data_IF_130849516891
#
_entry.id   IF_130849516891
#
_cell.length_a   1.000
_cell.length_b   1.000
_cell.length_c   1.000
_cell.angle_alpha   90.00
_cell.angle_beta   90.00
_cell.angle_gamma   90.00
#
_symmetry.space_group_name_H-M   'P 1'
#
loop_
_entity.id
_entity.type
_entity.pdbx_description
1 polymer ?
#
# COMPACT_ATOMS: atom_id res chain seq x y z
N UNK A 1 -50.60 37.91 13.33
CA UNK A 1 -50.31 37.20 12.41
C UNK A 1 -49.38 37.85 11.94
N UNK A 2 -47.91 37.55 10.94
CA UNK A 2 -47.54 37.56 9.86
C UNK A 2 -46.10 38.56 9.48
N UNK A 3 -45.49 37.60 10.13
CA UNK A 3 -43.76 37.79 9.96
C UNK A 3 -42.81 38.59 9.54
N UNK A 4 -42.39 39.52 10.52
CA UNK A 4 -41.05 40.25 10.50
C UNK A 4 -39.65 39.11 10.26
N UNK A 5 -39.02 38.85 8.83
CA UNK A 5 -38.38 38.41 8.61
C UNK A 5 -36.76 39.23 9.13
N UNK A 6 -36.36 39.02 10.09
CA UNK A 6 -34.71 39.01 10.39
C UNK A 6 -33.50 38.20 9.64
N UNK A 7 -33.43 38.44 8.75
CA UNK A 7 -32.26 37.82 7.75
C UNK A 7 -31.04 38.42 8.71
N UNK A 8 -30.71 37.13 9.88
CA UNK A 8 -29.69 37.15 10.50
C UNK A 8 -28.70 36.88 9.74
N UNK A 9 -27.36 37.67 8.79
CA UNK A 9 -26.08 36.88 8.63
C UNK A 9 -25.46 36.71 9.67
N UNK A 10 -25.69 34.86 9.78
CA UNK A 10 -25.08 34.61 10.50
C UNK A 10 -23.66 33.93 9.24
N UNK A 11 -22.61 34.65 9.21
CA UNK A 11 -21.41 33.72 8.62
C UNK A 11 -21.52 32.63 9.46
N UNK A 12 -21.50 31.29 8.68
CA UNK A 12 -21.13 30.09 9.01
C UNK A 12 -19.82 30.02 8.23
N UNK A 13 -19.02 30.91 9.97
CA UNK A 13 -17.32 30.60 9.36
C UNK A 13 -17.87 28.39 9.65
N UNK A 14 -17.73 27.95 8.53
CA UNK A 14 -17.33 26.41 8.43
C UNK A 14 -15.97 26.55 8.93
N UNK A 15 -15.72 26.30 10.09
CA UNK A 15 -14.27 25.60 10.56
C UNK A 15 -14.40 24.22 9.95
N UNK A 16 -13.98 24.12 8.80
CA UNK A 16 -13.06 23.07 8.13
C UNK A 16 -11.77 23.00 8.52
N UNK A 17 -11.83 22.36 9.86
CA UNK A 17 -10.70 21.50 11.21
C UNK A 17 -11.04 20.42 10.07
N UNK A 18 -9.95 20.09 8.94
CA UNK A 18 -10.09 19.00 8.59
C UNK A 18 -8.71 18.54 9.61
N UNK A 19 -10.03 17.32 10.07
CA UNK A 19 -9.31 15.96 11.26
C UNK A 19 -8.55 15.26 9.93
N UNK A 20 -7.47 16.09 8.97
CA UNK A 20 -6.52 15.41 8.18
C UNK A 20 -6.00 14.35 8.78
N UNK A 21 -5.81 13.30 8.99
CA UNK A 21 -5.24 12.35 9.43
C UNK A 21 -3.78 13.21 8.44
N UNK A 22 -2.33 12.72 9.64
CA UNK A 22 -1.10 13.15 8.83
C UNK A 22 -0.88 12.12 8.03
N UNK A 23 -1.34 11.60 7.23
CA UNK A 23 -0.75 10.33 5.92
C UNK A 23 0.48 10.48 5.79
N UNK A 24 1.05 11.60 5.49
CA UNK A 24 2.65 11.40 5.32
C UNK A 24 3.60 10.89 6.62
N UNK A 25 3.10 11.43 7.33
CA UNK A 25 3.84 10.26 8.96
C UNK A 25 3.11 9.35 9.19
N UNK A 26 1.71 8.68 8.84
CA UNK A 26 1.22 7.49 8.67
C UNK A 26 1.83 6.43 7.84
N UNK A 27 2.07 6.95 7.02
CA UNK A 27 2.60 5.84 5.62
C UNK A 27 4.22 5.86 6.27
N UNK A 28 4.88 6.62 6.65
CA UNK A 28 6.28 6.84 6.72
C UNK A 28 6.56 5.85 7.64
N UNK A 29 5.70 5.58 9.19
CA UNK A 29 5.75 4.81 10.59
C UNK A 29 5.23 3.63 9.83
N UNK A 30 4.45 3.09 8.79
CA UNK A 30 3.74 2.26 8.15
C UNK A 30 5.16 1.50 7.37
N UNK A 31 5.65 1.60 6.61
CA UNK A 31 6.74 1.61 5.73
C UNK A 31 7.82 1.37 6.42
N UNK A 32 8.32 1.60 8.06
CA UNK A 32 9.37 1.80 9.02
C UNK A 32 9.16 0.24 9.56
N UNK A 33 7.72 -0.40 9.19
CA UNK A 33 7.36 -1.94 9.77
C UNK A 33 7.36 -2.14 10.97
N UNK A 34 7.40 -0.48 11.72
CA UNK A 34 7.65 -0.78 13.34
C UNK A 34 5.78 -1.03 13.26
N UNK A 35 5.53 -2.10 14.71
CA UNK A 35 4.29 -2.84 14.72
C UNK A 35 3.11 -2.05 15.38
N UNK A 36 3.51 -0.80 15.68
CA UNK A 36 2.10 0.21 16.20
C UNK A 36 1.95 0.82 15.40
N UNK A 37 2.34 1.35 14.09
CA UNK A 37 1.64 2.34 12.85
C UNK A 37 1.40 0.91 12.04
N UNK A 38 1.63 -0.74 11.96
CA UNK A 38 1.21 -1.66 11.45
C UNK A 38 -0.57 -1.73 11.85
N UNK A 39 -0.40 -1.70 13.25
CA UNK A 39 -1.57 -2.14 14.14
C UNK A 39 -2.72 -0.99 13.66
N UNK A 40 -2.45 0.52 13.22
CA UNK A 40 -3.44 1.54 12.80
C UNK A 40 -3.69 1.27 11.40
N UNK A 41 -3.50 0.01 10.62
CA UNK A 41 -3.22 0.03 9.19
C UNK A 41 -5.30 -0.34 8.67
N UNK A 42 -5.61 -1.11 9.62
CA UNK A 42 -6.95 -1.09 9.48
C UNK A 42 -8.19 0.25 9.69
N UNK A 43 -7.79 0.73 10.61
CA UNK A 43 -8.25 2.08 10.74
C UNK A 43 -8.22 3.41 9.82
N UNK A 44 -6.55 3.18 9.33
CA UNK A 44 -6.53 3.94 8.29
C UNK A 44 -7.34 3.78 6.68
N UNK A 45 -7.00 2.06 6.25
CA UNK A 45 -8.37 1.30 5.23
C UNK A 45 -9.57 2.01 5.12
N UNK A 46 -10.13 2.11 6.84
CA UNK A 46 -11.62 2.46 6.59
C UNK A 46 -12.02 3.77 6.30
N UNK A 47 -10.88 4.56 5.80
CA UNK A 47 -11.13 6.23 5.42
C UNK A 47 -10.48 6.48 4.37
N UNK A 48 -9.35 5.91 3.69
CA UNK A 48 -8.66 5.91 2.58
C UNK A 48 -9.29 6.08 1.56
N UNK A 49 -8.81 7.49 0.76
CA UNK A 49 -9.21 7.29 -0.62
C UNK A 49 -8.66 6.44 -1.41
N UNK A 50 -8.39 6.20 -2.91
CA UNK A 50 -7.87 5.74 -3.64
C UNK A 50 -6.35 5.77 -3.37
N UNK A 51 -6.38 7.38 -3.09
CA UNK A 51 -4.33 7.32 -3.42
C UNK A 51 -3.63 7.09 -2.53
N UNK A 52 -4.82 7.23 -1.49
CA UNK A 52 -4.13 6.91 0.29
C UNK A 52 -4.15 5.45 0.17
N UNK A 53 -5.07 4.64 -0.04
CA UNK A 53 -4.96 3.43 0.16
C UNK A 53 -3.32 2.40 -0.93
N UNK A 54 -3.35 3.18 -2.22
CA UNK A 54 -2.16 2.94 -2.77
C UNK A 54 -1.22 2.64 -2.51
N UNK A 55 -0.74 4.09 -2.26
CA UNK A 55 0.32 4.87 -1.34
C UNK A 55 0.65 3.35 0.08
N UNK A 56 -0.60 3.60 0.68
CA UNK A 56 -0.47 2.70 2.17
C UNK A 56 -0.07 1.02 1.83
N UNK A 57 -0.28 0.41 0.55
CA UNK A 57 0.21 -0.54 -0.18
C UNK A 57 1.39 -0.67 -0.36
N UNK A 58 2.14 0.36 -1.39
CA UNK A 58 3.13 0.52 -1.29
C UNK A 58 4.19 0.72 -0.16
N UNK A 59 3.90 1.34 0.93
CA UNK A 59 4.12 1.17 2.45
C UNK A 59 4.72 -0.16 3.09
N UNK A 60 2.69 -0.89 3.27
CA UNK A 60 2.79 -2.14 3.59
C UNK A 60 4.29 -3.34 2.68
N UNK A 61 4.30 -3.28 1.59
CA UNK A 61 5.30 -3.37 0.75
C UNK A 61 7.23 -3.30 1.22
N UNK A 62 6.48 -2.16 1.35
CA UNK A 62 8.29 -1.66 1.80
C UNK A 62 8.63 -1.93 3.34
N UNK A 63 7.81 -2.54 4.31
CA UNK A 63 7.89 -2.77 5.20
C UNK A 63 7.97 -4.44 5.28
N UNK A 64 7.50 -5.16 4.52
CA UNK A 64 7.92 -6.61 4.10
C UNK A 64 8.98 -7.36 4.82
N UNK A 65 9.95 -6.71 4.18
CA UNK A 65 11.47 -7.31 4.50
C UNK A 65 11.50 -6.48 5.75
N UNK A 66 11.12 -5.86 6.16
CA UNK A 66 11.59 -5.01 8.13
C UNK A 66 11.22 -6.18 8.96
N UNK A 67 9.74 -6.37 8.64
CA UNK A 67 8.59 -6.72 9.65
C UNK A 67 7.80 -7.80 9.32
N UNK A 68 8.20 -8.89 8.31
CA UNK A 68 7.85 -9.82 7.95
C UNK A 68 6.01 -10.23 9.10
N UNK A 69 6.60 -11.25 10.18
CA UNK A 69 5.56 -11.41 10.69
C UNK A 69 4.11 -10.10 10.93
N UNK A 70 4.51 -9.02 11.04
CA UNK A 70 3.65 -8.03 11.61
C UNK A 70 2.86 -7.55 10.20
N UNK A 71 3.62 -7.34 9.44
CA UNK A 71 2.93 -7.04 8.13
C UNK A 71 2.00 -8.36 7.60
N UNK A 72 2.68 -9.59 7.74
CA UNK A 72 1.72 -10.95 7.23
C UNK A 72 0.33 -10.53 8.20
N UNK A 73 0.75 -10.50 9.76
CA UNK A 73 -0.25 -10.19 10.07
C UNK A 73 -1.62 -9.48 10.03
N UNK A 74 -1.02 -8.36 9.54
CA UNK A 74 -1.78 -7.08 9.40
C UNK A 74 -2.92 -7.04 8.17
N UNK A 75 -1.77 -8.18 6.84
CA UNK A 75 -2.73 -8.53 5.48
C UNK A 75 -3.56 -9.27 5.70
N UNK A 76 -3.39 -10.48 6.64
CA UNK A 76 -4.42 -11.36 7.08
C UNK A 76 -5.53 -10.66 7.64
N UNK A 77 -5.50 -9.12 8.21
CA UNK A 77 -6.85 -8.38 8.79
C UNK A 77 -7.94 -7.88 7.51
N UNK A 78 -6.51 -7.51 6.87
CA UNK A 78 -7.04 -6.69 5.60
C UNK A 78 -7.68 -7.60 4.80
N UNK A 79 -7.47 -8.48 4.34
CA UNK A 79 -7.91 -9.36 3.50
C UNK A 79 -8.83 -10.62 4.02
N UNK A 80 -9.36 -10.10 5.39
CA UNK A 80 -10.84 -10.69 5.92
C UNK A 80 -11.59 -9.97 5.52
N UNK A 81 -11.34 -8.81 5.45
CA UNK A 81 -12.82 -7.55 5.26
C UNK A 81 -12.54 -6.75 3.89
N UNK A 82 -13.62 -6.70 3.84
CA UNK A 82 -13.79 -5.19 2.39
C UNK A 82 -13.28 -4.44 3.11
N UNK A 83 -12.71 -3.86 2.19
CA UNK A 83 -12.09 -2.47 2.06
C UNK A 83 -12.33 -1.51 0.85
N UNK A 84 -12.45 -0.45 1.20
CA UNK A 84 -13.33 0.11 -0.34
C UNK A 84 -12.16 0.13 -1.83
N UNK A 85 -10.80 0.77 -1.05
CA UNK A 85 -9.87 0.56 -2.38
C UNK A 85 -8.16 0.21 -1.88
N UNK A 86 -8.48 -1.11 -1.25
CA UNK A 86 -7.11 -1.63 -0.79
C UNK A 86 -7.75 -3.18 -1.10
N UNK A 87 -6.64 -3.51 -2.52
CA UNK A 87 -6.23 -5.35 -2.51
C UNK A 87 -5.79 -5.82 -1.62
N UNK A 88 -4.96 -5.75 -0.71
CA UNK A 88 -4.59 -6.05 0.38
C UNK A 88 -3.24 -7.34 -0.18
N UNK A 89 -3.43 -7.96 0.15
CA UNK A 89 -1.97 -9.06 -0.28
C UNK A 89 -1.53 -9.44 -1.26
N UNK A 90 -2.38 -9.17 -2.26
CA UNK A 90 -2.29 -9.54 -3.94
C UNK A 90 -1.48 -8.64 -4.23
N UNK A 91 -1.52 -7.23 -4.01
CA UNK A 91 -0.84 -6.17 -4.43
C UNK A 91 0.61 -6.05 -3.37
N UNK A 92 0.28 -5.89 -2.22
CA UNK A 92 1.73 -5.75 -0.97
C UNK A 92 2.73 -6.47 -1.47
N UNK A 93 2.16 -7.90 -1.62
CA UNK A 93 3.19 -9.02 -2.35
C UNK A 93 3.75 -9.03 -3.95
N UNK A 94 3.41 -8.61 -4.17
CA UNK A 94 3.76 -8.33 -5.81
C UNK A 94 5.05 -7.54 -6.25
N UNK A 95 5.66 -7.89 -6.85
CA UNK A 95 7.13 -6.83 -7.15
C UNK A 95 6.32 -5.34 -7.87
N UNK A 96 7.36 -4.30 -6.80
CA UNK A 96 7.03 -3.15 -7.21
C UNK A 96 7.18 -2.90 -8.63
N UNK A 97 6.39 -3.13 -9.62
CA UNK A 97 6.66 -2.83 -11.03
C UNK A 97 6.96 -1.40 -11.66
N UNK A 98 6.63 -0.50 -11.50
CA UNK A 98 6.55 1.07 -11.14
C UNK A 98 8.21 1.86 -11.00
N UNK A 99 8.76 0.52 -10.47
CA UNK A 99 10.18 1.14 -9.51
C UNK A 99 11.08 0.92 -10.28
N UNK A 100 12.42 1.38 -10.61
CA UNK A 100 13.64 1.52 -11.45
C UNK A 100 13.84 -0.31 -11.08
N UNK A 101 14.35 -0.75 -12.17
CA UNK A 101 14.79 -2.31 -11.91
C UNK A 101 15.93 -2.11 -10.77
N UNK A 102 16.58 -2.12 -10.34
CA UNK A 102 17.66 -1.80 -9.17
C UNK A 102 16.67 -2.15 -8.10
N UNK A 103 15.71 -1.05 -8.06
CA UNK A 103 15.21 -1.15 -6.63
C UNK A 103 14.36 -2.58 -6.33
N UNK A 104 13.82 -2.47 -7.94
CA UNK A 104 12.82 -4.15 -8.06
C UNK A 104 13.95 -5.24 -7.75
N UNK A 105 15.04 -5.16 -8.11
CA UNK A 105 15.88 -6.68 -7.85
C UNK A 105 16.51 -6.70 -6.08
N UNK A 106 16.71 -5.62 -5.48
CA UNK A 106 17.01 -5.68 -3.80
C UNK A 106 15.51 -5.63 -3.19
N UNK A 107 14.68 -5.14 -3.28
CA UNK A 107 13.28 -5.80 -2.91
C UNK A 107 13.26 -7.22 -3.13
N UNK A 108 12.90 -7.78 -3.93
CA UNK A 108 13.08 -9.20 -4.53
C UNK A 108 13.97 -10.24 -3.58
N UNK A 109 15.21 -9.54 -3.54
CA UNK A 109 15.95 -10.65 -2.88
C UNK A 109 15.83 -10.46 -1.37
N UNK A 110 15.38 -9.28 -0.62
CA UNK A 110 15.36 -9.03 0.57
C UNK A 110 14.35 -9.79 0.93
N UNK A 111 13.26 -9.52 0.47
CA UNK A 111 11.60 -10.08 0.60
C UNK A 111 11.26 -11.27 0.72
N UNK A 112 11.87 -12.12 -0.64
CA UNK A 112 11.57 -13.56 -0.71
C UNK A 112 12.86 -14.21 0.40
N UNK A 113 13.96 -13.97 0.90
CA UNK A 113 14.40 -14.08 1.81
C UNK A 113 13.69 -14.20 3.28
N UNK A 114 13.24 -12.81 3.48
CA UNK A 114 12.36 -12.75 4.67
C UNK A 114 11.28 -13.93 5.00
N UNK A 115 10.38 -14.00 3.76
CA UNK A 115 9.36 -14.44 3.43
C UNK A 115 9.90 -16.42 3.88
N UNK A 116 10.92 -16.74 3.09
CA UNK A 116 11.30 -17.68 3.29
C UNK A 116 11.60 -18.56 4.50
N UNK A 117 11.78 -17.13 6.01
CA UNK A 117 12.22 -17.27 7.00
C UNK A 117 10.67 -18.02 8.39
N UNK A 118 9.44 -18.06 7.57
CA UNK A 118 7.96 -18.45 7.97
C UNK A 118 7.19 -19.09 7.31
N UNK A 119 6.73 -20.03 7.97
CA UNK A 119 5.59 -20.62 6.93
C UNK A 119 4.65 -19.60 6.76
N UNK A 120 4.63 -18.65 7.10
CA UNK A 120 3.07 -17.40 6.93
C UNK A 120 3.51 -17.29 5.63
N UNK A 121 4.62 -17.08 5.16
CA UNK A 121 5.14 -16.41 4.22
C UNK A 121 4.88 -16.86 2.75
N UNK A 122 4.05 -18.07 2.90
CA UNK A 122 4.11 -19.09 1.63
C UNK A 122 3.02 -18.49 0.69
N UNK A 123 2.12 -17.51 0.59
CA UNK A 123 1.38 -17.20 -0.20
C UNK A 123 1.84 -16.03 -0.82
N UNK A 124 2.79 -14.78 0.02
CA UNK A 124 3.06 -13.75 -0.37
C UNK A 124 4.30 -14.03 -0.94
N UNK A 125 5.07 -15.21 -0.92
CA UNK A 125 6.34 -15.64 -1.54
C UNK A 125 5.84 -16.46 -2.80
N UNK A 126 5.00 -16.62 -3.07
CA UNK A 126 4.54 -17.19 -4.46
C UNK A 126 4.00 -16.41 -4.98
N UNK A 127 3.50 -15.31 -4.37
CA UNK A 127 3.01 -13.68 -5.17
C UNK A 127 4.21 -13.32 -5.48
N UNK A 128 5.02 -13.24 -4.81
CA UNK A 128 6.47 -12.24 -5.32
C UNK A 128 6.95 -13.20 -6.40
N UNK A 129 7.36 -14.36 -5.94
CA UNK A 129 8.21 -15.31 -7.26
C UNK A 129 7.52 -15.19 -8.47
N UNK A 130 6.10 -15.76 -8.49
CA UNK A 130 5.44 -14.98 -9.88
C UNK A 130 5.34 -14.02 -10.73
N UNK A 131 5.32 -12.84 -10.40
CA UNK A 131 5.03 -12.01 -10.34
C UNK A 131 6.50 -11.47 -10.67
N UNK A 132 7.65 -11.39 -10.66
CA UNK A 132 9.23 -11.61 -10.90
C UNK A 132 9.33 -11.92 -11.85
N UNK A 133 9.18 -13.72 -11.89
CA UNK A 133 9.44 -14.42 -13.19
C UNK A 133 8.55 -13.62 -14.78
N UNK A 134 7.09 -13.57 -14.52
CA UNK A 134 6.23 -12.52 -15.23
C UNK A 134 6.95 -11.10 -15.65
N UNK A 135 7.52 -10.36 -14.80
CA UNK A 135 8.48 -9.36 -14.95
C UNK A 135 9.38 -9.31 -16.37
N UNK A 136 10.21 -9.95 -15.77
CA UNK A 136 11.30 -10.78 -16.35
C UNK A 136 10.75 -11.18 -17.66
N UNK A 137 10.13 -12.04 -17.98
CA UNK A 137 9.80 -12.83 -19.14
C UNK A 137 8.86 -11.74 -20.16
N UNK A 138 8.21 -10.59 -19.28
CA UNK A 138 8.29 -8.86 -20.34
C UNK A 138 9.06 -8.49 -20.67
N UNK A 139 10.12 -8.11 -19.89
CA UNK A 139 11.28 -7.72 -20.23
C UNK A 139 12.31 -8.17 -20.76
N UNK A 140 12.08 -9.36 -21.16
CA UNK A 140 13.01 -10.14 -21.99
C UNK A 140 12.46 -9.66 -23.86
N UNK A 141 10.52 -9.79 -23.55
CA UNK A 141 9.96 -9.54 -24.36
C UNK A 141 10.19 -8.31 -25.32
N UNK A 142 10.39 -7.77 -24.72
CA UNK A 142 10.45 -6.25 -24.95
C UNK A 142 11.30 -5.80 -25.13
N UNK A 143 12.82 -6.57 -24.89
CA UNK A 143 14.41 -6.52 -25.30
C UNK A 143 13.90 -6.88 -26.72
N UNK A 144 13.45 -8.30 -27.13
CA UNK A 144 13.31 -8.65 -28.31
C UNK A 144 12.70 -8.33 -29.58
N UNK A 145 11.54 -7.13 -28.90
CA UNK A 145 10.75 -6.51 -29.79
C UNK A 145 11.59 -5.13 -30.01
N UNK A 146 12.92 -4.78 -29.73
CA UNK A 146 13.90 -3.82 -29.79
C UNK A 146 14.44 -3.55 -30.89
N UNK A 147 14.64 -4.64 -31.88
CA UNK A 147 15.77 -4.11 -33.09
C UNK A 147 15.21 -3.82 -34.13
N UNK A 148 14.54 -2.32 -34.15
CA UNK A 148 14.17 -1.66 -35.80
C UNK A 148 14.54 -0.36 -34.92
N UNK A 149 15.59 0.22 -34.63
CA UNK A 149 16.28 1.48 -34.73
C UNK A 149 17.65 1.49 -34.86
N UNK A 150 18.13 1.00 -36.23
CA UNK A 150 19.43 0.99 -36.89
C UNK A 150 19.28 2.41 -37.41
#
# INVERSE_FOLDING_TARGET
MKYLILIGLLPFAVWAGANTSDWENSLKGIASGEQAWLAKVPQLAATADVQQATRMEDALASALAKNTPGVLETLRVIDARSWPHMAGTDIVCSVPAEQPTAFIEDFYQQTRLALLATDQGATCLWILEASYEEMKAESARMRNLSPSVK
#
